data_IF_847194321126
#
_entry.id   IF_847194321126
#
_cell.length_a   1.000
_cell.length_b   1.000
_cell.length_c   1.000
_cell.angle_alpha   90.00
_cell.angle_beta   90.00
_cell.angle_gamma   90.00
#
_symmetry.space_group_name_H-M   'P 1'
#
loop_
_entity.id
_entity.type
_entity.pdbx_description
1 polymer ?
#
# COMPACT_ATOMS: atom_id res chain seq x y z
N UNK A 1 -42.46 -14.76 -2.90
CA UNK A 1 -41.23 -15.42 -2.52
C UNK A 1 -40.75 -15.20 -1.41
N UNK A 2 -39.87 -16.26 -0.26
CA UNK A 2 -39.47 -15.10 0.70
C UNK A 2 -37.86 -15.14 0.21
N UNK A 3 -37.48 -13.93 0.01
CA UNK A 3 -36.63 -13.51 0.30
C UNK A 3 -35.36 -13.91 0.31
N UNK A 4 -35.37 -15.24 1.93
CA UNK A 4 -34.41 -15.80 2.04
C UNK A 4 -34.20 -17.18 1.57
N UNK A 5 -35.42 -17.73 0.61
CA UNK A 5 -35.34 -18.88 -0.20
C UNK A 5 -34.81 -18.22 -1.37
N UNK A 6 -35.03 -16.83 -1.83
CA UNK A 6 -34.67 -16.33 -3.00
C UNK A 6 -33.02 -16.36 -3.02
N UNK A 7 -32.43 -15.88 -1.84
CA UNK A 7 -31.16 -15.60 -1.34
C UNK A 7 -30.52 -17.35 -1.70
N UNK A 8 -30.70 -17.81 -0.75
CA UNK A 8 -30.26 -19.39 -0.57
C UNK A 8 -30.28 -20.20 -2.05
N UNK A 9 -31.44 -19.79 -2.80
CA UNK A 9 -30.80 -20.32 -4.37
C UNK A 9 -30.09 -19.87 -5.42
N UNK A 10 -30.05 -18.33 -4.79
CA UNK A 10 -28.86 -17.53 -5.87
C UNK A 10 -27.62 -18.48 -5.06
N UNK A 11 -27.31 -18.13 -3.67
CA UNK A 11 -25.90 -18.71 -3.20
C UNK A 11 -25.38 -20.08 -3.30
N UNK A 12 -26.63 -21.05 -4.06
CA UNK A 12 -26.41 -22.16 -4.73
C UNK A 12 -26.05 -22.48 -6.00
N UNK A 13 -26.41 -21.33 -6.56
CA UNK A 13 -26.26 -21.09 -8.09
C UNK A 13 -24.55 -20.59 -8.44
N UNK A 14 -24.27 -20.92 -9.54
CA UNK A 14 -22.76 -20.22 -9.96
C UNK A 14 -22.50 -18.92 -10.16
N UNK A 15 -21.16 -18.90 -8.93
CA UNK A 15 -20.99 -17.07 -8.65
C UNK A 15 -20.61 -16.28 -10.53
N UNK A 16 -21.66 -15.46 -10.24
CA UNK A 16 -20.83 -14.29 -11.60
C UNK A 16 -21.43 -12.91 -10.69
N UNK A 17 -21.53 -12.01 -11.94
CA UNK A 17 -21.58 -10.46 -11.25
C UNK A 17 -23.18 -10.06 -11.40
N UNK A 18 -23.90 -10.43 -11.98
CA UNK A 18 -25.27 -10.83 -12.19
C UNK A 18 -25.61 -11.65 -11.31
N UNK A 19 -25.16 -12.37 -10.52
CA UNK A 19 -25.75 -13.41 -9.57
C UNK A 19 -25.48 -12.64 -8.53
N UNK A 20 -24.41 -11.29 -8.23
CA UNK A 20 -24.07 -10.78 -7.06
C UNK A 20 -25.08 -9.78 -7.17
N UNK A 21 -25.18 -8.82 -8.29
CA UNK A 21 -26.46 -7.62 -8.66
C UNK A 21 -27.44 -8.19 -7.93
N UNK A 22 -27.91 -9.48 -8.36
CA UNK A 22 -29.63 -9.80 -7.58
C UNK A 22 -29.43 -10.53 -6.49
N UNK A 23 -28.41 -10.69 -5.81
CA UNK A 23 -28.10 -10.77 -4.15
C UNK A 23 -27.86 -9.20 -3.27
N UNK A 24 -27.47 -8.54 -4.00
CA UNK A 24 -27.43 -7.34 -3.14
C UNK A 24 -28.54 -6.33 -2.34
N UNK A 25 -29.85 -6.39 -3.45
CA UNK A 25 -30.98 -6.20 -2.74
C UNK A 25 -31.69 -6.42 -1.27
N UNK A 26 -31.36 -7.83 -1.86
CA UNK A 26 -32.08 -8.82 -0.66
C UNK A 26 -31.14 -9.25 0.67
N UNK A 27 -29.77 -8.63 0.59
CA UNK A 27 -28.50 -8.66 1.34
C UNK A 27 -29.01 -6.83 1.87
N UNK A 28 -29.30 -5.91 1.58
CA UNK A 28 -29.73 -4.79 2.20
C UNK A 28 -30.66 -5.14 2.94
N UNK A 29 -32.06 -6.21 2.58
CA UNK A 29 -33.43 -6.71 3.46
C UNK A 29 -33.17 -7.44 4.80
N UNK A 30 -31.74 -8.58 4.51
CA UNK A 30 -31.53 -9.50 5.05
C UNK A 30 -31.44 -9.74 6.89
N UNK A 31 -32.17 -10.53 7.24
CA UNK A 31 -32.38 -10.33 9.07
C UNK A 31 -30.68 -10.70 9.57
N UNK A 32 -29.97 -10.70 10.83
CA UNK A 32 -28.80 -11.04 10.97
C UNK A 32 -28.60 -12.73 10.70
N UNK A 33 -29.60 -13.56 10.97
CA UNK A 33 -29.51 -15.06 10.44
C UNK A 33 -28.75 -15.07 8.89
N UNK A 34 -30.15 -14.10 8.20
CA UNK A 34 -30.14 -14.26 6.80
C UNK A 34 -28.29 -13.67 6.79
N UNK A 35 -28.05 -12.56 7.05
CA UNK A 35 -26.44 -12.41 7.08
C UNK A 35 -25.82 -13.33 7.67
N UNK A 36 -25.87 -14.02 8.71
CA UNK A 36 -25.00 -15.08 8.91
C UNK A 36 -24.56 -15.87 8.05
N UNK A 37 -25.83 -16.57 7.34
CA UNK A 37 -25.88 -17.54 6.28
C UNK A 37 -25.67 -17.12 4.74
N UNK A 38 -25.64 -15.55 4.67
CA UNK A 38 -24.83 -15.20 3.10
C UNK A 38 -23.23 -14.94 3.33
N UNK A 39 -22.77 -15.27 4.32
CA UNK A 39 -21.03 -15.68 4.55
C UNK A 39 -20.66 -16.19 3.88
N UNK A 40 -21.41 -17.29 3.37
CA UNK A 40 -21.00 -18.59 2.15
C UNK A 40 -20.61 -17.33 1.17
N UNK A 41 -20.69 -16.37 0.61
CA UNK A 41 -20.51 -15.36 -0.18
C UNK A 41 -18.90 -15.24 -0.50
N UNK A 42 -18.38 -15.04 1.02
CA UNK A 42 -17.17 -15.20 0.63
C UNK A 42 -16.02 -16.14 0.18
N UNK A 43 -17.01 -17.43 -0.09
CA UNK A 43 -15.95 -18.47 -1.04
C UNK A 43 -16.39 -18.36 -2.28
N UNK A 44 -17.27 -17.26 -3.15
CA UNK A 44 -17.31 -16.75 -4.43
C UNK A 44 -15.87 -15.83 -4.64
N UNK A 45 -15.53 -16.54 -5.81
CA UNK A 45 -14.29 -15.40 -6.65
C UNK A 45 -14.68 -13.71 -6.05
N UNK A 46 -13.58 -13.33 -5.42
CA UNK A 46 -13.47 -11.82 -5.12
C UNK A 46 -14.47 -11.02 -6.74
N UNK A 47 -13.44 -11.05 -8.09
CA UNK A 47 -13.96 -10.85 -8.77
C UNK A 47 -15.40 -10.47 -9.44
N UNK A 48 -16.46 -11.52 -8.62
CA UNK A 48 -17.78 -11.38 -8.86
C UNK A 48 -18.29 -10.65 -7.89
N UNK A 49 -17.60 -10.30 -6.94
CA UNK A 49 -18.58 -8.94 -5.50
C UNK A 49 -18.04 -7.91 -5.67
N UNK A 50 -18.04 -7.04 -6.92
CA UNK A 50 -17.60 -5.59 -6.81
C UNK A 50 -18.73 -5.21 -5.59
N UNK A 51 -18.01 -3.87 -5.49
CA UNK A 51 -19.36 -2.80 -4.39
C UNK A 51 -20.05 -2.03 -4.91
N UNK A 52 -21.20 -2.22 -4.69
CA UNK A 52 -22.63 -1.59 -5.48
C UNK A 52 -22.08 0.10 -4.45
N UNK A 53 -22.82 1.06 -5.83
CA UNK A 53 -22.54 2.10 -5.79
C UNK A 53 -23.73 2.75 -4.55
N UNK A 54 -24.21 2.41 -3.79
CA UNK A 54 -25.06 2.67 -2.80
C UNK A 54 -24.29 2.51 -1.57
N UNK A 55 -23.52 1.08 -1.65
CA UNK A 55 -22.57 0.63 -0.05
C UNK A 55 -21.70 1.46 -0.31
N UNK A 56 -20.78 1.59 -1.43
CA UNK A 56 -19.98 2.77 -1.35
C UNK A 56 -20.50 4.55 -0.70
N UNK A 57 -21.37 4.96 -1.17
CA UNK A 57 -21.71 6.49 -0.57
C UNK A 57 -22.00 6.07 0.69
N UNK A 58 -22.55 4.85 1.18
CA UNK A 58 -22.86 4.58 2.73
C UNK A 58 -21.70 4.63 3.20
N UNK A 59 -20.62 3.86 3.13
CA UNK A 59 -19.33 3.97 3.83
C UNK A 59 -18.43 5.16 3.85
N UNK A 60 -18.21 5.89 2.51
CA UNK A 60 -18.00 6.68 2.53
C UNK A 60 -18.64 7.90 3.73
N UNK A 61 -19.78 8.13 3.99
CA UNK A 61 -20.97 8.58 4.61
C UNK A 61 -20.36 8.42 6.25
N UNK A 62 -19.56 7.44 6.35
CA UNK A 62 -19.24 6.61 8.00
C UNK A 62 -20.81 5.41 8.43
N UNK A 63 -21.62 5.38 7.14
CA UNK A 63 -22.17 4.64 7.49
C UNK A 63 -22.01 2.99 7.39
N UNK A 64 -21.38 2.55 8.17
CA UNK A 64 -21.10 1.08 8.43
C UNK A 64 -22.33 0.42 8.12
N UNK A 65 -22.25 -0.94 7.27
CA UNK A 65 -23.38 -2.27 7.02
C UNK A 65 -22.53 -3.00 7.32
N UNK A 66 -23.78 -4.64 7.94
CA UNK A 66 -22.79 -5.69 8.17
C UNK A 66 -22.64 -6.44 6.88
N UNK A 67 -23.51 -5.79 5.76
CA UNK A 67 -22.77 -6.38 4.38
C UNK A 67 -22.12 -5.84 3.40
N UNK A 68 -21.55 -4.74 3.82
CA UNK A 68 -20.88 -4.26 3.09
C UNK A 68 -19.39 -5.07 3.13
N UNK A 69 -18.64 -5.64 4.01
CA UNK A 69 -17.68 -6.65 3.84
C UNK A 69 -17.75 -7.72 3.32
N UNK A 70 -19.03 -8.34 2.56
CA UNK A 70 -19.08 -9.08 1.20
C UNK A 70 -18.49 -8.93 0.18
N UNK A 71 -18.83 -7.27 -0.12
CA UNK A 71 -17.48 -6.68 -1.63
C UNK A 71 -16.39 -7.04 -1.43
N UNK A 72 -15.85 -7.64 -2.26
CA UNK A 72 -14.60 -7.74 -2.22
C UNK A 72 -13.82 -6.40 -2.80
N UNK A 73 -14.11 -5.75 -4.26
CA UNK A 73 -13.27 -4.63 -4.80
C UNK A 73 -14.56 -3.48 -5.43
N UNK A 74 -14.08 -2.56 -5.28
CA UNK A 74 -14.26 -1.58 -7.00
C UNK A 74 -13.68 -0.54 -7.42
N UNK A 75 -14.08 -0.67 -8.75
CA UNK A 75 -13.29 0.57 -9.34
C UNK A 75 -13.86 1.22 -9.29
N UNK A 76 -12.59 2.77 -9.00
CA UNK A 76 -12.24 4.24 -8.21
C UNK A 76 -12.85 4.81 -9.54
N UNK A 77 -12.21 4.68 -10.67
CA UNK A 77 -11.76 5.23 -12.19
C UNK A 77 -11.05 5.03 -12.64
N UNK A 78 -10.19 5.77 -14.07
CA UNK A 78 -8.49 5.57 -14.21
C UNK A 78 -8.06 6.36 -14.28
N UNK A 79 -7.03 6.58 -14.98
CA UNK A 79 -5.92 8.37 -15.22
C UNK A 79 -6.53 8.87 -15.88
N UNK A 80 -7.47 9.00 -16.56
CA UNK A 80 -7.51 10.18 -17.43
C UNK A 80 -8.37 10.60 -16.76
N UNK A 81 -9.68 10.37 -15.19
CA UNK A 81 -10.22 10.98 -14.49
C UNK A 81 -9.48 11.48 -13.79
N UNK A 82 -7.78 11.02 -12.79
CA UNK A 82 -7.08 11.70 -12.40
C UNK A 82 -6.38 12.47 -13.05
N UNK A 83 -5.99 12.67 -14.67
CA UNK A 83 -5.85 13.98 -15.11
C UNK A 83 -6.83 15.08 -15.12
N UNK A 84 -7.67 14.88 -15.29
CA UNK A 84 -8.69 15.77 -15.28
C UNK A 84 -9.40 16.18 -13.71
N UNK A 85 -8.81 15.88 -12.82
CA UNK A 85 -9.42 15.79 -11.47
C UNK A 85 -10.64 15.65 -10.95
N UNK A 86 -11.24 14.59 -11.83
CA UNK A 86 -12.58 14.66 -11.55
C UNK A 86 -12.53 12.62 -11.81
N UNK A 87 -13.83 12.89 -11.71
CA UNK A 87 -14.21 10.93 -11.10
C UNK A 87 -15.53 10.35 -12.27
N UNK A 88 -15.55 9.02 -12.81
CA UNK A 88 -16.70 8.97 -13.40
C UNK A 88 -17.89 9.19 -12.75
N UNK A 89 -18.21 9.22 -11.94
CA UNK A 89 -19.32 9.52 -11.55
C UNK A 89 -19.80 11.26 -11.09
N UNK A 90 -17.97 12.15 -10.93
CA UNK A 90 -18.10 13.55 -11.01
C UNK A 90 -17.16 14.38 -11.96
N UNK A 91 -17.38 14.15 -13.09
CA UNK A 91 -16.15 14.38 -14.51
C UNK A 91 -15.43 15.81 -14.10
N UNK A 92 -14.84 16.02 -14.59
CA UNK A 92 -14.08 17.36 -14.36
C UNK A 92 -13.46 17.29 -16.18
N UNK A 93 -13.14 18.72 -16.19
CA UNK A 93 -13.15 19.23 -18.09
C UNK A 93 -11.77 19.69 -18.24
N UNK A 94 -10.93 20.51 -16.71
CA UNK A 94 -9.85 21.14 -16.90
C UNK A 94 -8.48 20.11 -16.78
N UNK A 95 -7.65 20.11 -17.65
CA UNK A 95 -6.00 19.36 -17.49
C UNK A 95 -5.37 19.62 -16.08
N UNK A 96 -5.84 19.05 -15.18
CA UNK A 96 -5.27 19.14 -13.96
C UNK A 96 -3.48 18.48 -13.61
N UNK A 97 -3.37 17.56 -13.96
CA UNK A 97 -2.52 16.50 -14.00
C UNK A 97 -1.74 15.85 -14.78
N UNK A 98 -0.47 15.51 -14.87
CA UNK A 98 -0.08 14.87 -16.23
C UNK A 98 0.24 13.72 -16.25
N UNK A 99 -0.71 12.24 -15.86
CA UNK A 99 -0.12 10.72 -15.83
C UNK A 99 -0.43 10.08 -17.27
N UNK A 100 -0.25 10.94 -18.35
CA UNK A 100 -0.18 10.28 -19.56
C UNK A 100 0.82 9.00 -19.55
N UNK A 101 2.04 9.14 -18.76
CA UNK A 101 3.02 7.84 -18.42
C UNK A 101 3.05 6.59 -17.36
N UNK A 102 1.33 7.18 -17.08
CA UNK A 102 0.96 6.22 -15.75
C UNK A 102 1.23 6.74 -14.31
N UNK A 103 0.77 5.86 -13.61
CA UNK A 103 1.51 6.19 -11.56
C UNK A 103 2.44 5.51 -11.13
N UNK A 104 3.19 5.82 -10.29
CA UNK A 104 4.12 4.88 -10.00
C UNK A 104 4.29 5.05 -8.71
N UNK A 105 3.17 5.15 -7.64
CA UNK A 105 2.75 5.30 -6.55
C UNK A 105 1.26 6.07 -5.95
N UNK A 106 0.91 4.70 -4.85
CA UNK A 106 -0.06 5.19 -4.68
C UNK A 106 -0.24 5.21 -2.64
N UNK A 107 -1.08 6.16 -2.05
CA UNK A 107 -1.32 6.53 -0.96
C UNK A 107 -2.67 6.35 -0.62
N UNK A 108 -3.10 5.18 0.28
CA UNK A 108 -4.90 5.16 0.69
C UNK A 108 -5.06 5.88 2.04
N UNK A 109 -5.69 6.72 1.94
CA UNK A 109 -5.99 6.74 3.23
C UNK A 109 -7.14 5.65 4.26
N UNK A 110 -7.45 5.86 5.62
CA UNK A 110 -8.43 4.84 5.99
C UNK A 110 -9.43 4.84 5.59
N UNK A 111 -10.20 6.09 4.74
CA UNK A 111 -11.77 6.04 4.06
C UNK A 111 -10.86 6.55 3.06
N UNK A 112 -11.56 5.97 1.66
CA UNK A 112 -11.05 6.21 0.30
C UNK A 112 -11.92 7.10 -0.06
N UNK A 113 -12.16 8.27 0.43
CA UNK A 113 -12.84 9.33 -0.59
C UNK A 113 -12.07 9.80 -1.54
N UNK A 114 -10.73 9.62 -1.21
CA UNK A 114 -9.37 10.38 -1.93
C UNK A 114 -8.44 9.42 -1.80
N UNK A 115 -7.24 9.86 -2.66
CA UNK A 115 -6.10 9.34 -2.72
C UNK A 115 -4.82 10.02 -3.06
N UNK A 116 -3.76 9.71 -2.65
CA UNK A 116 -2.11 10.36 -2.96
C UNK A 116 -1.97 9.45 -4.26
N UNK A 117 -1.60 9.84 -5.06
CA UNK A 117 -1.30 9.35 -6.49
C UNK A 117 0.50 10.15 -7.10
N UNK A 118 1.60 9.55 -7.55
CA UNK A 118 2.81 10.05 -7.78
C UNK A 118 2.48 9.89 -9.20
N UNK A 119 2.62 10.24 -10.48
CA UNK A 119 2.88 10.29 -11.58
C UNK A 119 4.22 9.64 -12.21
N UNK A 120 4.50 9.07 -13.04
CA UNK A 120 5.44 8.77 -13.71
C UNK A 120 6.55 9.91 -14.23
N UNK A 121 7.51 10.26 -14.26
CA UNK A 121 8.22 11.32 -15.25
C UNK A 121 8.82 10.71 -16.33
N UNK A 122 8.85 12.06 -17.47
CA UNK A 122 9.99 11.21 -18.88
C UNK A 122 10.80 12.45 -18.55
N UNK A 123 12.39 11.36 -18.75
CA UNK A 123 13.07 12.77 -19.56
C UNK A 123 12.82 13.71 -20.42
N UNK A 124 12.23 15.12 -20.09
CA UNK A 124 12.29 15.84 -21.21
C UNK A 124 11.03 16.51 -21.31
N UNK A 125 9.90 15.82 -20.74
CA UNK A 125 8.55 16.01 -20.78
C UNK A 125 8.53 16.62 -19.42
N UNK A 126 6.75 16.89 -19.21
CA UNK A 126 5.77 17.20 -17.80
C UNK A 126 6.18 15.57 -17.12
N UNK A 127 6.34 15.33 -15.90
CA UNK A 127 5.94 14.62 -14.93
C UNK A 127 6.54 14.61 -13.60
N UNK A 128 6.35 13.53 -13.01
CA UNK A 128 6.08 13.88 -11.21
C UNK A 128 5.39 14.75 -10.51
N UNK A 129 4.27 14.72 -11.32
CA UNK A 129 3.45 15.47 -10.14
C UNK A 129 2.89 14.41 -9.52
N UNK A 130 2.56 15.00 -8.19
CA UNK A 130 1.75 14.50 -6.96
C UNK A 130 0.49 14.98 -6.13
N UNK A 131 -0.39 14.22 -6.36
CA UNK A 131 -2.22 14.61 -6.35
C UNK A 131 -2.47 14.09 -5.58
N UNK A 132 -3.39 14.71 -4.88
CA UNK A 132 -4.45 14.30 -4.34
C UNK A 132 -5.84 13.99 -5.05
N UNK A 133 -6.34 13.06 -5.35
CA UNK A 133 -7.24 12.54 -6.09
C UNK A 133 -8.79 12.46 -5.10
N UNK A 134 -9.40 13.25 -5.47
CA UNK A 134 -10.54 12.89 -5.02
C UNK A 134 -11.58 11.44 -5.66
N UNK A 135 -12.69 10.91 -4.92
CA UNK A 135 -13.06 9.97 -5.28
C UNK A 135 -14.48 9.99 -5.83
N UNK A 136 -14.65 11.18 -4.84
CA UNK A 136 -16.06 11.72 -4.93
C UNK A 136 -16.52 13.16 -5.02
N UNK A 137 -17.53 13.90 -4.53
CA UNK A 137 -17.67 14.85 -4.06
C UNK A 137 -18.16 15.86 -3.42
N UNK A 138 -17.02 15.14 -2.60
CA UNK A 138 -16.70 16.24 -1.55
C UNK A 138 -15.42 16.29 -1.09
N UNK A 139 -14.22 15.75 -1.47
CA UNK A 139 -13.10 15.75 -1.66
C UNK A 139 -12.49 16.28 -3.14
N UNK A 140 -12.24 17.41 -3.02
CA UNK A 140 -11.81 18.13 -4.25
C UNK A 140 -10.25 17.64 -4.59
N UNK A 141 -9.54 17.14 -5.84
CA UNK A 141 -8.51 16.90 -5.95
C UNK A 141 -7.94 18.07 -6.09
N UNK A 142 -6.58 17.87 -5.33
CA UNK A 142 -5.11 18.89 -5.13
C UNK A 142 -3.88 18.63 -5.56
N UNK A 143 -3.91 19.74 -6.36
CA UNK A 143 -2.15 19.37 -6.75
C UNK A 143 -0.96 19.96 -5.40
N UNK A 144 -0.25 18.62 -5.06
CA UNK A 144 0.46 18.51 -3.56
C UNK A 144 2.26 18.95 -4.45
N UNK A 145 2.20 18.67 -5.71
CA UNK A 145 3.65 18.79 -6.33
C UNK A 145 3.18 18.84 -7.31
N UNK A 146 3.70 20.16 -8.46
CA UNK A 146 3.78 20.10 -9.91
C UNK A 146 5.04 20.03 -10.62
N UNK A 147 5.03 19.06 -10.69
CA UNK A 147 5.97 17.93 -12.41
C UNK A 147 6.46 19.11 -13.40
N UNK A 148 5.59 20.10 -13.47
CA UNK A 148 6.24 20.77 -14.92
C UNK A 148 8.22 21.04 -14.88
N UNK A 149 8.05 21.39 -13.96
CA UNK A 149 9.35 21.76 -13.30
C UNK A 149 10.32 20.50 -13.73
N UNK A 150 9.76 19.52 -14.37
CA UNK A 150 11.15 18.28 -14.68
C UNK A 150 11.39 17.42 -13.42
N UNK A 151 10.47 16.69 -12.73
CA UNK A 151 10.58 16.32 -11.02
C UNK A 151 11.20 15.11 -11.89
N UNK A 152 11.81 14.56 -11.07
CA UNK A 152 11.92 12.75 -10.73
C UNK A 152 10.82 11.69 -10.41
N UNK A 153 10.81 10.43 -10.55
CA UNK A 153 9.93 10.04 -9.99
C UNK A 153 9.50 10.12 -8.21
N UNK A 154 7.61 10.11 -7.76
CA UNK A 154 7.83 9.85 -6.71
C UNK A 154 7.44 8.57 -6.45
N UNK A 155 8.53 7.59 -6.80
CA UNK A 155 8.64 5.90 -6.00
C UNK A 155 7.90 5.53 -4.99
N UNK A 156 7.96 6.84 -4.26
CA UNK A 156 7.03 6.06 -2.73
C UNK A 156 6.37 7.32 -2.08
N UNK A 157 5.10 7.45 -2.14
CA UNK A 157 4.22 7.99 -1.19
C UNK A 157 3.56 7.07 -0.12
N UNK A 158 3.68 8.07 1.06
CA UNK A 158 2.88 7.44 2.24
C UNK A 158 1.84 8.40 2.78
N UNK A 159 1.08 7.88 4.15
CA UNK A 159 0.05 8.48 4.69
C UNK A 159 0.55 8.17 6.08
N UNK A 160 0.33 9.19 7.01
CA UNK A 160 0.16 8.68 8.05
C UNK A 160 -1.03 8.18 8.83
N UNK A 161 -0.88 7.03 9.76
CA UNK A 161 -2.51 6.43 10.59
C UNK A 161 -3.43 7.14 10.30
N UNK A 162 -3.75 8.30 10.48
CA UNK A 162 -5.33 8.84 10.40
C UNK A 162 -4.96 9.70 9.55
N UNK A 163 -4.21 9.44 8.46
CA UNK A 163 -4.64 10.20 6.81
C UNK A 163 -4.15 11.42 6.63
N UNK A 164 -3.98 12.28 7.81
CA UNK A 164 -3.44 13.68 8.05
C UNK A 164 -2.11 14.46 7.44
N UNK A 165 -1.36 13.56 7.19
CA UNK A 165 -0.25 13.96 7.05
C UNK A 165 0.47 12.95 5.75
N UNK A 166 0.40 13.56 4.49
CA UNK A 166 1.21 12.60 2.97
C UNK A 166 2.85 13.20 3.15
N UNK A 167 3.51 12.01 3.03
CA UNK A 167 5.31 12.37 2.74
C UNK A 167 5.72 11.45 1.24
N UNK A 168 6.25 12.06 0.86
CA UNK A 168 6.64 11.56 -0.85
C UNK A 168 8.31 12.03 -0.65
N UNK A 169 8.98 11.13 -0.85
CA UNK A 169 10.38 11.25 -1.66
C UNK A 169 10.56 11.43 -3.03
N UNK A 170 11.19 12.93 -3.58
CA UNK A 170 11.64 12.95 -4.85
C UNK A 170 12.57 13.90 -5.10
N UNK A 171 13.77 13.65 -5.66
CA UNK A 171 14.97 14.26 -5.76
C UNK A 171 15.96 13.95 -5.14
N UNK A 172 15.25 13.26 -4.36
CA UNK A 172 16.16 13.22 -3.12
C UNK A 172 15.89 14.01 -1.65
N UNK A 173 14.89 14.57 -2.02
CA UNK A 173 13.96 15.53 -0.65
C UNK A 173 12.82 14.76 -0.21
N UNK A 174 12.65 14.62 0.59
CA UNK A 174 11.30 15.22 1.36
C UNK A 174 10.29 15.54 1.22
N UNK A 175 9.04 15.69 0.73
CA UNK A 175 7.85 16.63 1.28
C UNK A 175 7.10 16.18 2.31
N UNK A 176 6.16 17.12 2.73
CA UNK A 176 5.41 16.70 3.62
C UNK A 176 4.63 17.78 3.50
N UNK A 177 2.99 17.22 3.21
CA UNK A 177 1.48 18.09 3.59
C UNK A 177 0.65 17.67 4.17
N UNK A 178 -0.34 18.45 4.78
CA UNK A 178 -1.28 18.15 5.15
C UNK A 178 -2.42 18.02 4.07
N UNK A 179 -3.58 16.50 4.37
CA UNK A 179 -4.30 15.92 3.44
C UNK A 179 -5.16 15.94 4.29
N UNK A 180 -6.50 15.75 2.98
CA UNK A 180 -6.46 15.98 1.81
C UNK A 180 -6.13 17.53 1.48
N UNK A 181 -5.97 18.27 2.32
CA UNK A 181 -6.06 19.50 2.17
C UNK A 181 -5.13 20.50 1.41
N UNK A 182 -3.71 19.88 0.92
CA UNK A 182 -2.45 19.67 0.40
C UNK A 182 -1.61 20.92 0.87
N UNK A 183 -2.02 21.71 2.10
CA UNK A 183 -0.80 22.71 2.50
C UNK A 183 0.78 21.98 3.08
N UNK A 184 1.97 22.93 2.22
CA UNK A 184 2.72 21.96 2.55
C UNK A 184 3.31 22.30 3.91
N UNK A 185 4.09 21.25 4.72
CA UNK A 185 4.12 21.30 6.37
C UNK A 185 5.40 21.63 6.22
N UNK A 186 6.78 21.08 5.53
CA UNK A 186 8.01 20.88 5.56
C UNK A 186 8.55 20.21 4.30
N UNK A 187 9.80 20.90 4.49
CA UNK A 187 10.81 20.06 3.34
C UNK A 187 12.09 19.99 3.69
N UNK A 188 12.63 18.37 3.43
CA UNK A 188 13.73 18.13 4.26
C UNK A 188 14.63 17.58 3.09
N UNK A 189 15.98 18.12 3.02
CA UNK A 189 17.28 17.58 1.79
C UNK A 189 17.93 16.05 2.52
N UNK A 190 17.99 15.67 1.79
CA UNK A 190 18.84 14.00 2.62
C UNK A 190 20.10 14.38 2.17
N UNK A 191 20.72 15.25 1.71
CA UNK A 191 21.89 15.46 1.10
C UNK A 191 21.97 14.65 -0.33
N UNK A 192 23.22 14.92 -0.88
CA UNK A 192 23.50 13.91 -2.01
C UNK A 192 24.04 12.54 -2.06
N UNK A 193 23.79 11.95 -2.93
CA UNK A 193 23.99 10.60 -2.68
C UNK A 193 25.53 9.74 -2.32
N UNK A 194 25.71 8.98 -1.79
CA UNK A 194 26.90 8.46 -1.36
C UNK A 194 27.35 7.88 -3.03
N UNK A 195 28.70 8.94 -3.14
CA UNK A 195 29.90 8.59 -4.49
C UNK A 195 29.94 7.00 -5.29
N UNK A 196 29.77 6.41 -4.32
CA UNK A 196 30.14 4.97 -4.45
C UNK A 196 29.00 4.02 -5.01
N UNK A 197 27.50 4.63 -5.18
CA UNK A 197 26.78 4.20 -5.32
C UNK A 197 26.29 4.06 -7.09
N UNK A 198 25.96 3.09 -7.80
CA UNK A 198 25.51 2.92 -8.96
C UNK A 198 24.14 3.72 -9.29
N UNK A 199 24.34 4.87 -9.95
CA UNK A 199 23.20 5.66 -9.88
C UNK A 199 22.36 5.23 -11.03
N UNK A 200 22.30 4.06 -11.69
CA UNK A 200 21.83 3.16 -12.76
C UNK A 200 20.77 2.30 -11.45
N UNK A 201 21.38 1.57 -10.59
CA UNK A 201 20.12 1.09 -9.59
C UNK A 201 19.31 1.29 -9.24
N UNK A 202 18.16 2.01 -9.54
CA UNK A 202 17.10 2.59 -9.28
C UNK A 202 16.83 1.93 -7.82
N UNK A 203 16.56 1.09 -7.17
CA UNK A 203 16.44 0.65 -6.11
C UNK A 203 17.35 1.24 -5.22
N UNK A 204 18.63 1.38 -5.31
CA UNK A 204 19.45 1.71 -4.19
C UNK A 204 19.24 3.37 -4.23
N UNK A 205 18.78 3.83 -5.11
CA UNK A 205 18.57 5.58 -5.10
C UNK A 205 17.21 5.83 -4.46
N UNK A 206 16.00 4.62 -5.03
CA UNK A 206 15.00 5.19 -4.09
C UNK A 206 15.31 5.05 -2.04
N UNK A 207 14.57 6.16 -1.92
CA UNK A 207 14.40 6.43 -0.49
C UNK A 207 12.60 5.82 -0.34
N UNK A 208 12.73 4.89 0.83
CA UNK A 208 11.59 4.27 1.33
C UNK A 208 11.20 5.05 2.65
N UNK A 209 9.96 5.10 2.32
CA UNK A 209 9.37 5.81 3.32
C UNK A 209 7.80 4.81 4.53
N UNK A 210 8.27 4.99 5.54
CA UNK A 210 7.12 4.28 6.81
C UNK A 210 7.02 5.20 8.18
N UNK A 211 6.02 5.25 8.35
CA UNK A 211 5.40 6.35 9.35
C UNK A 211 5.27 4.75 10.66
N UNK A 212 5.34 5.47 11.62
CA UNK A 212 4.97 5.14 13.13
C UNK A 212 3.46 5.00 12.90
N UNK A 213 2.77 3.53 14.21
CA UNK A 213 1.67 3.52 14.19
C UNK A 213 0.99 4.91 14.89
N UNK A 214 1.80 5.58 15.43
CA UNK A 214 1.16 6.68 16.55
C UNK A 214 1.54 8.11 15.51
N UNK A 215 1.51 8.01 14.43
CA UNK A 215 1.61 9.17 13.22
C UNK A 215 2.71 9.86 13.65
N UNK A 216 3.72 9.80 14.74
CA UNK A 216 4.47 10.84 15.10
C UNK A 216 6.16 11.35 14.58
N UNK A 217 6.35 10.43 13.92
CA UNK A 217 7.40 9.99 13.70
C UNK A 217 7.48 9.14 11.85
N UNK A 218 8.80 9.23 11.14
CA UNK A 218 8.26 9.00 9.87
C UNK A 218 9.65 8.75 9.57
N UNK A 219 10.17 7.76 9.13
CA UNK A 219 11.27 6.80 9.10
C UNK A 219 11.24 6.96 7.19
N UNK A 220 12.88 7.09 6.93
CA UNK A 220 13.17 6.97 5.65
C UNK A 220 14.35 6.46 5.36
N UNK A 221 14.44 5.87 4.38
CA UNK A 221 15.63 5.19 3.98
C UNK A 221 16.25 4.89 2.64
N UNK A 222 17.46 4.69 2.16
CA UNK A 222 18.13 4.35 1.34
C UNK A 222 19.31 4.14 1.13
N UNK A 223 19.46 3.10 0.42
CA UNK A 223 21.56 2.90 0.38
C UNK A 223 22.06 3.93 -0.42
N UNK A 224 21.61 4.72 -0.99
CA UNK A 224 22.66 6.51 -1.61
C UNK A 224 22.55 6.97 -0.40
N UNK A 225 21.41 7.29 0.60
CA UNK A 225 21.47 8.84 1.73
C UNK A 225 21.81 7.93 3.10
N UNK A 226 21.45 6.79 3.31
CA UNK A 226 21.58 6.42 4.20
C UNK A 226 20.02 6.28 5.30
N UNK A 227 19.77 6.45 6.91
CA UNK A 227 18.57 6.34 7.20
C UNK A 227 18.21 7.70 8.09
N UNK A 228 17.05 8.11 8.13
CA UNK A 228 16.19 9.11 9.01
C UNK A 228 15.00 8.74 9.64
N UNK A 229 15.26 9.54 10.79
CA UNK A 229 13.91 9.67 11.82
C UNK A 229 13.36 11.05 11.93
N UNK A 230 12.51 11.27 11.34
CA UNK A 230 12.13 13.01 11.54
C UNK A 230 10.48 12.60 12.02
N UNK A 231 10.69 14.02 13.10
CA UNK A 231 9.32 14.33 13.88
C UNK A 231 8.30 14.75 12.64
N UNK A 232 7.45 14.01 12.22
CA UNK A 232 6.11 14.09 11.57
C UNK A 232 5.95 15.63 11.26
N UNK A 233 5.41 16.13 12.93
CA UNK A 233 4.85 17.72 12.37
C UNK A 233 5.75 18.80 12.45
N UNK A 234 6.97 18.77 12.60
CA UNK A 234 7.88 19.91 12.87
C UNK A 234 8.89 19.45 11.45
N UNK A 235 9.10 18.34 10.84
CA UNK A 235 9.86 18.12 10.07
C UNK A 235 11.43 17.78 10.68
N UNK A 236 11.31 18.06 12.00
CA UNK A 236 12.74 17.78 12.70
C UNK A 236 13.88 16.54 12.56
N UNK A 237 14.72 16.41 11.91
CA UNK A 237 15.53 15.33 12.28
C UNK A 237 15.82 14.55 13.52
N UNK A 238 15.63 13.53 13.37
CA UNK A 238 15.70 12.53 15.19
C UNK A 238 16.86 12.14 14.92
N UNK A 239 16.71 11.90 14.26
CA UNK A 239 18.23 10.70 14.08
C UNK A 239 18.81 10.55 12.90
N UNK A 240 20.13 10.55 12.38
CA UNK A 240 20.89 10.39 11.26
C UNK A 240 21.58 9.09 11.32
N UNK A 241 21.55 8.39 10.81
CA UNK A 241 22.57 7.64 10.54
C UNK A 241 23.10 6.77 9.15
N UNK A 242 24.60 6.39 8.98
CA UNK A 242 25.13 5.79 7.71
C UNK A 242 24.93 4.32 7.82
N UNK A 243 24.32 3.56 7.27
CA UNK A 243 24.39 1.71 7.25
C UNK A 243 24.62 1.26 6.43
N UNK A 244 25.10 0.15 6.24
CA UNK A 244 25.61 -1.19 5.40
C UNK A 244 24.23 -1.00 4.76
N UNK A 245 23.44 -1.39 3.99
CA UNK A 245 22.65 -1.74 3.12
C UNK A 245 21.21 -0.87 4.13
N UNK A 246 20.54 -0.29 3.03
CA UNK A 246 19.14 0.45 3.60
C UNK A 246 18.19 0.49 2.12
N UNK A 247 17.01 0.02 2.39
CA UNK A 247 16.00 -0.16 1.88
C UNK A 247 14.92 0.04 2.55
N UNK A 248 13.85 -1.14 2.46
CA UNK A 248 12.59 -0.33 2.75
C UNK A 248 12.94 -0.45 4.23
N UNK A 249 11.65 0.71 5.08
CA UNK A 249 11.82 1.05 6.15
C UNK A 249 10.76 0.61 7.11
N UNK A 250 10.37 0.15 8.25
CA UNK A 250 9.10 0.34 9.04
C UNK A 250 9.51 0.51 10.31
N UNK A 251 8.74 1.54 11.70
CA UNK A 251 8.96 2.22 12.37
C UNK A 251 7.20 1.30 13.39
N UNK A 252 7.61 0.80 14.69
CA UNK A 252 6.79 0.35 15.74
C UNK A 252 5.89 1.25 15.76
N UNK A 253 4.40 0.99 16.46
CA UNK A 253 3.44 2.03 16.85
C UNK A 253 4.23 3.32 17.45
N UNK A 254 5.15 2.59 18.62
CA UNK A 254 5.54 4.38 18.73
C UNK A 254 7.19 5.04 18.72
N UNK A 255 7.35 4.51 17.28
CA UNK A 255 8.38 4.75 16.34
C UNK A 255 9.73 4.70 17.23
N UNK A 256 9.48 3.72 18.39
CA UNK A 256 10.35 2.92 19.41
C UNK A 256 11.79 2.39 18.54
N UNK A 257 10.85 1.37 17.72
CA UNK A 257 11.51 0.59 16.74
C UNK A 257 11.80 0.99 15.54
N UNK A 258 13.06 0.62 15.05
CA UNK A 258 13.49 1.03 13.44
C UNK A 258 13.68 -0.41 12.88
N UNK A 259 12.75 -1.01 11.80
CA UNK A 259 12.91 -1.91 10.96
C UNK A 259 13.63 -1.98 9.51
N UNK A 260 14.95 -2.35 9.14
CA UNK A 260 15.61 -1.93 8.06
C UNK A 260 16.35 -2.87 7.13
N UNK A 261 16.51 -2.97 6.26
CA UNK A 261 16.94 -4.10 5.51
C UNK A 261 18.80 -3.60 5.48
N UNK A 262 19.59 -4.77 6.13
CA UNK A 262 20.72 -5.63 6.02
C UNK A 262 21.46 -5.92 4.83
N UNK A 263 22.39 -6.07 4.82
CA UNK A 263 22.91 -6.86 3.74
C UNK A 263 22.74 -8.19 3.39
N UNK A 264 22.54 -9.06 2.46
CA UNK A 264 22.67 -10.37 1.48
C UNK A 264 21.17 -10.33 2.31
N UNK A 265 19.82 -9.69 2.86
CA UNK A 265 18.37 -10.01 3.16
C UNK A 265 18.61 -10.56 4.21
N UNK A 266 19.57 -9.92 5.45
CA UNK A 266 19.23 -9.52 6.78
C UNK A 266 18.14 -8.84 6.63
N UNK A 267 17.46 -8.59 8.46
CA UNK A 267 16.57 -7.51 8.67
C UNK A 267 17.69 -6.82 9.61
N UNK A 268 17.57 -5.71 10.22
CA UNK A 268 18.09 -5.05 11.59
C UNK A 268 17.23 -4.24 12.11
N UNK A 269 16.78 -4.72 13.07
CA UNK A 269 15.95 -3.81 13.90
C UNK A 269 16.72 -3.12 15.09
N UNK A 270 16.32 -1.83 15.18
CA UNK A 270 16.85 -0.92 16.19
C UNK A 270 15.97 -0.09 16.97
N UNK A 271 16.45 0.48 18.17
CA UNK A 271 15.97 1.47 19.19
C UNK A 271 16.52 2.37 18.57
N UNK A 272 15.35 3.78 18.10
CA UNK A 272 15.67 4.73 17.43
C UNK A 272 16.50 5.95 18.82
N UNK A 273 16.47 5.57 19.93
CA UNK A 273 16.80 6.96 21.29
C UNK A 273 18.39 6.16 21.25
N UNK A 274 18.44 4.39 21.89
CA UNK A 274 19.86 4.28 22.31
C UNK A 274 20.61 3.76 20.82
N UNK A 275 19.89 3.61 19.71
CA UNK A 275 20.84 3.49 18.82
C UNK A 275 21.08 1.77 18.63
N UNK A 276 20.94 0.80 19.73
CA UNK A 276 21.25 -0.33 19.89
C UNK A 276 20.20 -1.60 18.82
N UNK A 277 20.91 -2.62 18.48
CA UNK A 277 20.44 -2.73 17.34
C UNK A 277 20.94 -4.68 17.22
N UNK A 278 19.24 -5.31 16.54
CA UNK A 278 19.58 -6.66 16.41
C UNK A 278 19.78 -7.20 15.14
N UNK A 279 20.28 -7.76 14.21
CA UNK A 279 20.53 -8.60 13.16
C UNK A 279 20.19 -9.88 12.98
N UNK A 280 19.05 -10.41 12.22
CA UNK A 280 18.24 -11.25 11.71
C UNK A 280 18.59 -11.77 10.21
N UNK A 281 19.11 -13.50 10.08
CA UNK A 281 18.69 -13.32 8.41
C UNK A 281 17.57 -14.58 8.19
N UNK A 282 16.70 -13.49 7.27
CA UNK A 282 15.32 -13.51 7.18
C UNK A 282 15.58 -15.15 6.13
N UNK A 283 16.78 -15.93 5.41
CA UNK A 283 16.56 -16.46 4.57
C UNK A 283 16.70 -15.79 3.01
N UNK A 284 16.16 -14.56 2.74
CA UNK A 284 16.22 -14.06 1.92
C UNK A 284 17.33 -13.55 0.93
N UNK A 285 17.19 -13.48 -0.12
CA UNK A 285 18.14 -12.50 -1.13
C UNK A 285 18.11 -11.26 -1.60
N UNK A 286 17.03 -11.20 -1.57
CA UNK A 286 16.37 -9.87 -1.14
C UNK A 286 15.17 -9.19 -0.48
N UNK A 287 15.02 -8.19 -0.17
CA UNK A 287 14.49 -7.49 1.20
C UNK A 287 13.50 -6.65 0.39
N UNK A 288 12.56 -6.68 -0.16
CA UNK A 288 11.49 -5.51 -0.68
C UNK A 288 10.43 -4.41 0.45
N UNK A 289 9.82 -5.33 1.07
CA UNK A 289 8.96 -4.65 2.33
C UNK A 289 9.21 -4.88 3.28
N UNK A 290 8.84 -4.38 4.22
CA UNK A 290 8.97 -4.39 6.25
C UNK A 290 7.31 -3.68 6.42
N UNK A 291 7.47 -4.28 7.62
CA UNK A 291 6.22 -3.87 8.16
C UNK A 291 5.70 -4.91 9.53
N UNK A 292 5.76 -3.57 10.69
CA UNK A 292 6.02 -4.35 12.08
C UNK A 292 4.49 -4.64 12.07
N UNK A 293 3.81 -5.14 13.10
CA UNK A 293 2.61 -5.86 13.46
C UNK A 293 2.14 -4.58 14.37
N UNK A 294 0.88 -3.95 14.36
CA UNK A 294 0.23 -3.19 15.25
C UNK A 294 0.37 -3.13 16.43
N UNK A 295 -0.16 -4.49 16.81
CA UNK A 295 -0.25 -4.90 18.57
C UNK A 295 1.37 -4.92 19.24
N UNK A 296 2.49 -4.90 17.93
CA UNK A 296 3.97 -5.60 18.49
C UNK A 296 4.66 -6.66 18.59
N UNK A 297 3.54 -7.50 18.12
CA UNK A 297 3.87 -8.63 18.18
C UNK A 297 5.22 -9.72 17.27
N UNK A 298 5.02 -8.59 15.97
CA UNK A 298 6.24 -9.41 15.23
C UNK A 298 6.69 -8.17 14.26
N UNK A 299 6.95 -8.65 12.56
CA UNK A 299 7.21 -8.12 11.44
C UNK A 299 7.52 -8.84 10.73
N UNK A 300 6.85 -8.35 9.82
CA UNK A 300 6.73 -9.14 8.18
C UNK A 300 8.07 -8.67 7.69
N UNK A 301 8.30 -9.35 6.82
CA UNK A 301 9.42 -9.10 6.06
C UNK A 301 8.91 -9.87 4.51
N UNK A 302 9.20 -9.16 3.50
CA UNK A 302 8.81 -10.03 2.14
C UNK A 302 9.74 -9.39 1.23
N UNK A 303 10.30 -10.19 0.18
CA UNK A 303 11.07 -10.54 -0.95
C UNK A 303 11.38 -11.49 -1.72
N UNK A 304 12.82 -11.66 -2.52
CA UNK A 304 12.72 -13.08 -3.01
C UNK A 304 13.10 -13.79 -1.75
N UNK A 305 13.10 -15.13 -2.45
CA UNK A 305 13.67 -16.20 -1.23
C UNK A 305 15.43 -16.78 -2.14
N UNK A 306 15.80 -17.14 -1.63
CA UNK A 306 17.44 -17.32 -1.63
C UNK A 306 18.13 -18.38 -2.34
N UNK A 307 16.86 -19.74 -2.48
CA UNK A 307 17.16 -20.89 -3.09
C UNK A 307 16.61 -20.67 -4.30
N UNK A 308 15.53 -19.97 -4.91
CA UNK A 308 14.68 -20.37 -6.06
C UNK A 308 14.49 -18.55 -6.29
N UNK A 309 14.64 -17.52 -6.06
CA UNK A 309 14.64 -16.38 -6.49
C UNK A 309 12.88 -16.19 -6.44
N UNK A 310 12.03 -17.25 -6.29
CA UNK A 310 10.63 -16.56 -6.14
C UNK A 310 10.28 -15.50 -5.17
N UNK A 311 8.96 -15.15 -5.57
CA UNK A 311 8.22 -14.25 -4.06
C UNK A 311 8.44 -14.92 -2.85
N UNK A 312 8.37 -13.90 -1.57
CA UNK A 312 8.52 -15.00 -0.20
C UNK A 312 8.46 -13.86 0.56
N UNK A 313 7.93 -13.92 1.86
CA UNK A 313 7.68 -13.90 3.05
C UNK A 313 8.14 -14.28 4.51
N UNK A 314 8.55 -13.73 5.58
CA UNK A 314 9.35 -14.23 6.44
C UNK A 314 8.31 -13.28 7.40
N UNK A 315 7.90 -14.62 8.72
CA UNK A 315 7.20 -13.11 9.90
C UNK A 315 8.27 -13.56 11.22
N UNK A 316 8.65 -12.79 11.86
CA UNK A 316 9.25 -12.68 12.77
C UNK A 316 8.50 -12.59 14.04
N UNK A 317 8.41 -13.44 15.18
CA UNK A 317 7.76 -13.31 16.14
C UNK A 317 8.81 -12.22 17.40
N UNK A 318 7.95 -11.25 18.32
CA UNK A 318 8.72 -10.57 19.27
C UNK A 318 8.72 -11.01 20.39
N UNK A 319 9.40 -11.02 21.11
CA UNK A 319 9.15 -10.97 22.85
C UNK A 319 10.03 -9.54 23.09
N UNK A 320 8.97 -8.64 23.59
CA UNK A 320 9.33 -7.30 23.79
C UNK A 320 10.64 -6.55 22.31
N UNK A 321 11.84 -6.53 22.69
CA UNK A 321 12.60 -5.99 21.27
C UNK A 321 13.17 -7.03 20.55
N UNK A 322 13.20 -8.56 21.08
CA UNK A 322 14.04 -9.71 20.88
C UNK A 322 13.32 -10.19 19.85
N UNK A 323 13.85 -10.93 18.99
CA UNK A 323 13.18 -11.46 17.70
C UNK A 323 13.48 -13.09 18.48
N UNK A 324 12.65 -13.99 18.34
CA UNK A 324 12.47 -15.09 19.51
C UNK A 324 11.91 -15.88 18.51
N UNK A 325 11.54 -15.90 17.37
CA UNK A 325 11.08 -17.35 16.17
C UNK A 325 10.93 -16.58 14.88
N UNK A 326 11.19 -17.24 13.65
CA UNK A 326 11.05 -16.76 12.38
C UNK A 326 10.23 -17.85 11.31
N UNK A 327 9.60 -17.51 10.97
CA UNK A 327 8.55 -18.53 9.82
C UNK A 327 8.59 -18.08 8.60
N UNK A 328 9.16 -19.28 7.45
CA UNK A 328 8.94 -18.67 6.28
C UNK A 328 7.52 -18.78 5.70
N UNK A 329 7.40 -17.96 4.85
CA UNK A 329 6.19 -18.12 3.94
C UNK A 329 6.01 -18.32 2.54
N UNK A 330 5.56 -18.91 2.63
CA UNK A 330 5.94 -19.40 0.81
C UNK A 330 4.58 -19.57 0.07
N UNK A 331 4.11 -18.61 -0.93
CA UNK A 331 2.45 -18.50 -1.55
C UNK A 331 2.62 -19.24 -2.30
N UNK A 332 1.39 -20.30 -2.84
CA UNK A 332 1.17 -20.90 -3.49
C UNK A 332 0.71 -20.39 -4.73
N UNK A 333 0.81 -20.48 -6.24
CA UNK A 333 -0.11 -20.45 -7.06
C UNK A 333 0.39 -19.04 -8.01
N UNK A 334 1.65 -18.54 -7.32
CA UNK A 334 2.42 -17.77 -7.89
C UNK A 334 2.10 -18.00 -9.56
N UNK A 335 1.80 -16.87 -10.22
CA UNK A 335 2.33 -16.24 -11.74
C UNK A 335 4.13 -17.50 -11.99
N UNK A 336 3.97 -17.88 -12.61
CA UNK A 336 5.23 -18.89 -13.50
C UNK A 336 6.54 -17.80 -13.57
N UNK A 337 6.27 -16.51 -14.08
CA UNK A 337 7.36 -15.80 -14.60
C UNK A 337 7.12 -15.01 -13.51
N UNK A 338 6.98 -14.92 -12.03
CA UNK A 338 6.96 -13.75 -11.20
C UNK A 338 8.18 -13.69 -10.19
N UNK A 339 8.46 -12.67 -10.66
CA UNK A 339 10.37 -11.98 -9.63
C UNK A 339 9.95 -11.16 -8.85
N UNK A 340 10.30 -11.48 -7.15
CA UNK A 340 10.75 -10.84 -6.81
C UNK A 340 12.30 -9.93 -6.64
N UNK A 341 12.84 -10.25 -7.47
CA UNK A 341 14.34 -9.78 -8.33
C UNK A 341 14.20 -8.01 -9.18
N UNK A 342 12.80 -8.08 -9.82
CA UNK A 342 12.55 -6.95 -10.90
C UNK A 342 12.91 -5.60 -9.64
N UNK A 343 13.35 -4.97 -10.72
CA UNK A 343 13.58 -2.95 -10.30
C UNK A 343 11.91 -2.74 -9.62
N UNK A 344 11.06 -2.77 -10.68
CA UNK A 344 9.64 -3.03 -10.24
C UNK A 344 9.09 -3.45 -8.70
N UNK A 345 9.19 -4.53 -8.76
CA UNK A 345 9.46 -5.10 -7.22
C UNK A 345 10.68 -4.75 -6.18
N UNK A 346 11.22 -4.00 -6.12
CA UNK A 346 12.10 -3.45 -5.31
C UNK A 346 11.60 -2.01 -4.21
N UNK A 347 10.63 -1.42 -5.70
CA UNK A 347 10.17 0.03 -5.39
C UNK A 347 8.90 -0.24 -5.13
N UNK A 348 7.95 -1.27 -5.77
CA UNK A 348 6.39 -0.89 -5.47
C UNK A 348 6.03 -2.39 -4.77
N UNK A 349 6.75 -3.15 -3.75
CA UNK A 349 6.20 -4.35 -3.29
C UNK A 349 6.10 -3.62 -1.87
N UNK A 350 4.67 -4.07 -1.42
CA UNK A 350 4.10 -3.32 -0.32
C UNK A 350 4.05 -4.27 0.87
N UNK A 351 3.89 -4.27 2.32
CA UNK A 351 3.01 -4.91 3.09
C UNK A 351 2.56 -4.14 4.12
N UNK A 352 1.63 -5.11 4.75
CA UNK A 352 1.16 -4.44 6.24
C UNK A 352 0.74 -5.23 6.81
N UNK A 353 1.00 -5.24 8.53
CA UNK A 353 0.65 -6.06 9.66
C UNK A 353 -0.50 -5.26 10.67
N UNK A 354 -1.92 -5.51 10.03
CA UNK A 354 -2.73 -4.72 10.53
C UNK A 354 -3.43 -5.58 11.11
N UNK A 355 -5.51 -5.22 11.61
CA UNK A 355 -6.42 -5.81 11.90
C UNK A 355 -6.43 -7.11 11.51
N UNK A 356 -6.15 -7.44 10.13
CA UNK A 356 -6.58 -8.85 9.49
C UNK A 356 -5.04 -9.38 9.37
N UNK A 357 -4.24 -8.97 10.73
CA UNK A 357 -2.76 -9.79 10.19
C UNK A 357 -1.95 -9.68 9.03
N UNK A 358 -1.31 -10.30 8.61
CA UNK A 358 0.30 -9.86 7.86
C UNK A 358 -0.37 -9.82 6.68
N UNK A 359 -0.34 -9.41 5.62
CA UNK A 359 -0.55 -8.79 4.36
C UNK A 359 0.39 -8.36 3.60
N UNK A 360 1.48 -9.48 2.76
CA UNK A 360 2.49 -8.94 1.27
C UNK A 360 1.19 -8.65 0.09
N UNK A 361 1.41 -7.41 -0.55
CA UNK A 361 1.23 -7.03 -1.48
C UNK A 361 3.05 -7.27 -2.60
N UNK A 362 3.16 -8.29 -3.08
CA UNK A 362 4.12 -8.53 -4.24
C UNK A 362 4.41 -7.70 -6.00
N UNK A 363 4.64 -7.77 -6.53
CA UNK A 363 4.63 -6.93 -7.77
C UNK A 363 6.23 -7.43 -8.08
N UNK A 364 5.56 -7.59 -9.49
CA UNK A 364 6.82 -7.27 -10.85
C UNK A 364 6.20 -6.52 -11.67
N UNK A 365 7.08 -6.86 -13.10
CA UNK A 365 6.90 -6.33 -14.43
C UNK A 365 5.57 -6.99 -14.91
N UNK A 366 5.30 -8.34 -14.88
CA UNK A 366 4.65 -9.20 -15.27
C UNK A 366 2.94 -9.07 -14.71
N UNK A 367 2.90 -8.43 -13.39
CA UNK A 367 1.42 -8.28 -12.74
C UNK A 367 1.60 -8.26 -10.97
N UNK A 368 0.96 -8.59 -10.30
CA UNK A 368 1.03 -8.01 -8.65
C UNK A 368 0.39 -9.53 -7.94
N UNK A 369 0.70 -9.75 -6.71
CA UNK A 369 -0.38 -11.22 -5.73
C UNK A 369 -0.29 -10.04 -4.69
N UNK A 370 -1.61 -10.13 -3.86
CA UNK A 370 -1.54 -10.13 -2.54
C UNK A 370 -1.85 -11.45 -1.70
N UNK A 371 -1.21 -11.92 -0.54
CA UNK A 371 -1.19 -12.98 -0.41
C UNK A 371 -1.13 -12.64 1.25
N UNK A 372 -1.52 -13.48 2.44
CA UNK A 372 -1.84 -13.48 3.92
C UNK A 372 -0.85 -14.46 4.19
N UNK A 373 -0.43 -14.67 6.07
CA UNK A 373 0.39 -15.23 6.48
C UNK A 373 0.67 -16.45 6.27
N UNK A 374 -0.22 -17.45 5.63
CA UNK A 374 -0.21 -18.88 5.12
C UNK A 374 0.33 -19.30 3.68
N UNK A 375 0.59 -17.81 3.23
CA UNK A 375 1.01 -18.17 1.71
C UNK A 375 -0.28 -18.25 0.55
N UNK A 376 -1.53 -17.85 0.94
CA UNK A 376 -2.78 -18.30 0.48
C UNK A 376 -2.51 -16.70 -0.39
N UNK A 377 -3.27 -17.01 -1.75
CA UNK A 377 -3.61 -15.71 -2.59
C UNK A 377 -4.43 -15.60 -2.38
N UNK A 378 -4.93 -14.02 -2.13
CA UNK A 378 -6.52 -12.91 -1.66
C UNK A 378 -6.88 -12.60 -3.47
N UNK A 379 -5.69 -11.89 -4.09
CA UNK A 379 -6.20 -11.11 -5.37
C UNK A 379 -4.85 -11.23 -6.03
N UNK A 380 -4.78 -11.63 -7.31
CA UNK A 380 -4.04 -11.35 -8.33
C UNK A 380 -4.41 -10.24 -9.29
N UNK A 381 -3.35 -9.44 -9.80
CA UNK A 381 -3.56 -8.74 -11.21
C UNK A 381 -2.57 -8.66 -12.22
N UNK A 382 -2.63 -8.30 -13.26
CA UNK A 382 -2.05 -8.80 -14.55
C UNK A 382 -1.67 -7.08 -14.97
N UNK A 383 -0.20 -7.35 -15.47
CA UNK A 383 0.14 -6.30 -15.59
C UNK A 383 1.57 -5.31 -14.88
N UNK A 384 1.39 -4.11 -15.06
CA UNK A 384 2.20 -3.03 -14.21
C UNK A 384 1.01 -2.18 -13.31
N UNK A 385 1.52 -2.47 -11.98
CA UNK A 385 0.73 -1.80 -11.11
C UNK A 385 1.18 -1.62 -9.88
N UNK A 386 1.27 -0.17 -9.29
CA UNK A 386 1.31 0.66 -8.43
C UNK A 386 0.33 0.19 -7.40
N UNK A 387 0.47 -0.65 -6.06
CA UNK A 387 -0.14 -1.04 -4.69
C UNK A 387 0.10 -0.20 -3.78
N UNK A 388 -1.01 0.50 -2.71
CA UNK A 388 -0.73 0.94 -1.26
C UNK A 388 -1.57 0.89 -0.51
N UNK A 389 -1.62 0.30 0.80
CA UNK A 389 -2.49 -0.17 1.79
C UNK A 389 -2.93 1.03 2.20
N UNK A 390 -3.99 0.82 2.81
CA UNK A 390 -4.61 1.96 3.97
C UNK A 390 -4.10 1.29 5.32
N UNK A 391 -3.32 2.75 6.09
CA UNK A 391 -2.84 2.23 7.67
C UNK A 391 -3.10 0.85 8.25
N UNK A 392 -4.55 0.68 8.56
CA UNK A 392 -5.09 -0.47 9.27
C UNK A 392 -4.84 -1.92 8.42
N UNK A 393 -4.70 -1.48 6.69
CA UNK A 393 -4.33 -3.04 5.83
C UNK A 393 -5.87 -3.36 5.59
N UNK A 394 -6.87 -2.65 5.85
CA UNK A 394 -8.44 -2.84 5.66
C UNK A 394 -8.82 -2.80 4.10
N UNK A 395 -8.09 -1.69 3.39
CA UNK A 395 -7.93 -1.53 1.98
C UNK A 395 -6.75 -1.33 1.22
N UNK A 396 -6.60 -1.96 -0.26
CA UNK A 396 -5.15 -1.90 -1.17
C UNK A 396 -5.94 -1.04 -2.21
N UNK A 397 -5.57 0.33 -2.33
CA UNK A 397 -5.58 0.87 -3.27
C UNK A 397 -4.33 0.50 -4.46
N UNK A 398 -5.12 0.12 -5.73
CA UNK A 398 -4.31 -0.63 -6.97
C UNK A 398 -4.78 0.72 -8.17
N UNK A 399 -3.41 1.07 -9.05
CA UNK A 399 -3.11 2.10 -10.09
C UNK A 399 -2.59 1.15 -11.23
N UNK A 400 -3.23 0.85 -12.30
CA UNK A 400 -2.94 0.70 -13.39
C UNK A 400 -3.78 1.13 -14.58
N UNK A 401 -4.17 0.40 -15.66
CA UNK A 401 -5.13 0.75 -16.56
C UNK A 401 -6.63 1.90 -15.84
N UNK A 402 -6.98 0.90 -14.34
CA UNK A 402 -7.96 1.83 -13.82
C UNK A 402 -7.21 1.66 -12.30
N UNK A 403 -7.97 2.92 -11.68
CA UNK A 403 -7.71 2.90 -9.81
C UNK A 403 -9.16 1.98 -9.18
N UNK A 404 -8.46 1.08 -8.38
CA UNK A 404 -9.52 0.00 -7.56
C UNK A 404 -8.97 -0.04 -6.89
N UNK A 405 -9.91 0.32 -5.97
CA UNK A 405 -9.96 -0.12 -3.94
C UNK A 405 -10.23 -1.85 -3.93
N UNK A 406 -9.69 -2.11 -3.36
CA UNK A 406 -9.47 -3.80 -2.80
C UNK A 406 -9.58 -4.08 -1.63
N UNK A 407 -11.14 -4.66 -1.05
CA UNK A 407 -11.37 -4.32 0.80
C UNK A 407 -11.15 -5.95 1.24
N UNK A 408 -10.20 -6.11 2.34
CA UNK A 408 -9.39 -7.51 2.77
C UNK A 408 -10.15 -7.90 3.44
N UNK A 409 -11.19 -7.27 4.25
CA UNK A 409 -12.58 -8.45 4.93
C UNK A 409 -13.59 -9.11 3.94
N UNK A 410 -13.38 -8.85 2.62
CA UNK A 410 -14.18 -9.58 1.65
C UNK A 410 -13.39 -10.44 0.89
N UNK A 411 -12.15 -10.64 1.09
CA UNK A 411 -11.07 -11.56 0.72
C UNK A 411 -10.95 -12.55 1.08
N UNK A 412 -11.53 -13.00 2.26
CA UNK A 412 -11.47 -13.58 3.60
C UNK A 412 -11.81 -14.92 3.82
#
# INVERSE_FOLDING_TARGET
MDDAATLDTLLSGEPSTEAWAQAVPLLEGASPDGLAAAGRLLGWPARCRPMPDRWWDEQRAGQHRPWHRLAAWRELGDLDHVQSGGSPRFPAEDDFAGFGEGAVSVACPPDPAWLVLGAAAEWHHNGGDIVVWGTGPHTPSRMLLDGSGFHDEALDVQLSPDGAVAVASVEGRLHAWSTPGGEALWELDLGPAQESVDTFDMARMTTRIGFSGDGRRVAAGSVARGLRVIDTETGHVLLTREVAGCGPVALDHAGRLLAHSGEAGAIVVRDTASGAFTSHDTGLSTVNAVAFAADGSGLLVTGSAREQDAVAAVLLAFDGDRIVDSRPVRPAGLPSDMSARSPLAAVATRCVWGSHGPLAFAVDDGGAVLFDERGRLLWTESGQVAGGFSPAGDVLALVGDTVTAVFVEGLR
#
